data_IF_879392688708
#
_entry.id   IF_879392688708
#
_cell.length_a   1.000
_cell.length_b   1.000
_cell.length_c   1.000
_cell.angle_alpha   90.00
_cell.angle_beta   90.00
_cell.angle_gamma   90.00
#
_symmetry.space_group_name_H-M   'P 1'
#
loop_
_entity.id
_entity.type
_entity.pdbx_description
1 polymer ?
#
# COMPACT_ATOMS: atom_id res chain seq x y z
N UNK A 1 -38.95 10.14 -54.20
CA UNK A 1 -38.83 10.57 -52.42
C UNK A 1 -37.97 10.95 -51.91
N UNK A 2 -36.71 12.22 -52.04
CA UNK A 2 -35.47 12.08 -51.46
C UNK A 2 -35.60 12.78 -50.13
N UNK A 3 -34.37 12.11 -49.61
CA UNK A 3 -34.77 12.49 -48.56
C UNK A 3 -33.25 13.45 -48.29
N UNK A 4 -33.53 14.86 -47.44
CA UNK A 4 -32.89 15.58 -47.24
C UNK A 4 -32.32 15.33 -45.70
N UNK A 5 -31.12 14.93 -45.78
CA UNK A 5 -30.01 14.75 -44.57
C UNK A 5 -29.53 16.07 -43.99
N UNK A 6 -30.58 16.64 -43.11
CA UNK A 6 -29.60 17.35 -42.13
C UNK A 6 -28.84 16.78 -40.85
N UNK A 7 -27.71 16.56 -41.01
CA UNK A 7 -26.77 15.97 -39.58
C UNK A 7 -27.11 17.29 -38.58
N UNK A 8 -27.40 17.02 -37.50
CA UNK A 8 -27.27 18.06 -36.02
C UNK A 8 -25.59 18.42 -35.82
N UNK A 9 -25.39 19.12 -36.38
CA UNK A 9 -23.92 19.31 -35.87
C UNK A 9 -24.13 19.26 -34.00
N UNK A 10 -23.91 18.21 -33.31
CA UNK A 10 -23.22 18.43 -32.09
C UNK A 10 -22.57 19.38 -31.94
N UNK A 11 -22.48 20.11 -31.07
CA UNK A 11 -21.52 21.20 -30.96
C UNK A 11 -20.98 20.85 -29.02
N UNK A 12 -19.88 20.03 -29.34
CA UNK A 12 -19.04 19.71 -28.43
C UNK A 12 -18.90 20.59 -27.69
N UNK A 13 -19.57 21.21 -26.26
CA UNK A 13 -19.25 22.14 -25.96
C UNK A 13 -17.97 21.54 -24.99
N UNK A 14 -16.96 22.32 -25.71
CA UNK A 14 -15.63 21.82 -24.45
C UNK A 14 -15.97 23.07 -23.00
N UNK A 15 -16.56 22.28 -22.08
CA UNK A 15 -16.73 23.33 -21.43
C UNK A 15 -14.98 23.28 -20.44
N UNK A 16 -15.06 25.11 -20.46
CA UNK A 16 -13.62 25.15 -19.94
C UNK A 16 -13.40 24.61 -18.70
N UNK A 17 -12.23 24.25 -18.96
CA UNK A 17 -11.31 24.35 -17.58
C UNK A 17 -11.66 24.36 -16.00
N UNK A 18 -12.37 23.65 -15.66
CA UNK A 18 -12.56 23.41 -14.27
C UNK A 18 -10.77 23.72 -13.73
N UNK A 19 -10.31 24.60 -12.93
CA UNK A 19 -8.89 24.13 -12.18
C UNK A 19 -9.01 22.44 -11.77
N UNK A 20 -8.23 22.16 -12.41
CA UNK A 20 -7.80 20.46 -11.97
C UNK A 20 -7.09 20.84 -10.39
N UNK A 21 -8.33 20.03 -9.62
CA UNK A 21 -7.45 20.27 -7.91
C UNK A 21 -6.09 19.87 -8.42
N UNK A 22 -4.99 20.20 -7.58
CA UNK A 22 -3.83 19.64 -7.38
C UNK A 22 -3.96 19.01 -6.91
N UNK A 23 -2.91 17.80 -7.54
CA UNK A 23 -3.08 16.15 -6.99
C UNK A 23 -2.54 16.14 -5.96
N UNK A 24 -2.74 15.70 -5.07
CA UNK A 24 -2.20 15.37 -3.53
C UNK A 24 -0.86 14.08 -3.88
N UNK A 25 0.43 14.60 -2.93
CA UNK A 25 1.02 13.52 -3.01
C UNK A 25 0.57 12.47 -1.49
N UNK A 26 0.64 11.39 -1.60
CA UNK A 26 0.39 10.09 -1.18
C UNK A 26 1.81 9.30 -0.48
N UNK A 27 1.76 8.98 1.12
CA UNK A 27 2.90 8.03 1.35
C UNK A 27 2.08 6.69 1.42
N UNK A 28 2.25 5.85 0.43
CA UNK A 28 2.08 3.94 0.67
C UNK A 28 2.92 3.59 1.24
N UNK A 29 2.35 2.92 2.71
CA UNK A 29 2.72 1.88 3.37
C UNK A 29 2.31 0.53 3.24
N UNK A 30 3.24 0.11 3.44
CA UNK A 30 3.45 -1.73 3.59
C UNK A 30 2.64 -1.87 5.40
N UNK A 31 2.36 -3.08 5.83
CA UNK A 31 1.32 -3.30 6.82
C UNK A 31 2.88 -3.76 7.38
N UNK A 32 3.35 -4.89 6.92
CA UNK A 32 4.24 -5.87 7.80
C UNK A 32 5.06 -5.44 7.95
N UNK A 33 6.04 -5.25 8.94
CA UNK A 33 7.24 -4.86 8.98
C UNK A 33 8.10 -3.51 8.64
N UNK A 34 6.36 -2.84 8.61
CA UNK A 34 6.69 -1.36 8.44
C UNK A 34 5.64 -0.62 9.56
N UNK A 35 4.80 -0.92 9.95
CA UNK A 35 3.35 -0.51 10.74
C UNK A 35 3.05 -1.69 11.78
N UNK A 36 2.98 -2.64 11.42
CA UNK A 36 3.00 -4.03 12.18
C UNK A 36 4.15 -4.81 12.15
N UNK A 37 4.61 -5.71 13.81
CA UNK A 37 5.30 -6.27 14.05
C UNK A 37 4.52 -8.24 13.05
N UNK A 38 6.07 -8.59 12.63
CA UNK A 38 5.90 -9.94 12.16
C UNK A 38 6.17 -10.75 13.09
N UNK A 39 5.27 -11.71 13.38
CA UNK A 39 5.26 -13.05 14.43
C UNK A 39 5.87 -14.15 14.21
N UNK A 40 6.58 -14.68 14.56
CA UNK A 40 7.09 -16.28 14.61
C UNK A 40 6.40 -17.48 15.05
N UNK A 41 5.63 -17.93 14.16
CA UNK A 41 4.95 -19.09 14.29
C UNK A 41 5.34 -20.34 14.23
N UNK A 42 5.18 -21.10 15.17
CA UNK A 42 6.35 -22.02 15.31
C UNK A 42 5.64 -23.45 14.49
N UNK A 43 4.81 -23.74 14.02
CA UNK A 43 4.60 -24.92 13.38
C UNK A 43 5.05 -24.38 12.08
N UNK A 44 5.75 -23.25 11.62
CA UNK A 44 5.78 -23.30 9.88
C UNK A 44 7.37 -22.72 10.15
N UNK A 45 7.70 -22.37 11.68
CA UNK A 45 9.27 -22.03 12.02
C UNK A 45 9.60 -20.69 10.64
N UNK A 46 8.69 -19.88 10.49
CA UNK A 46 8.86 -18.61 9.79
C UNK A 46 8.09 -17.51 10.71
N UNK A 47 8.93 -16.26 10.46
CA UNK A 47 8.47 -14.90 10.39
C UNK A 47 7.27 -14.27 9.74
N UNK A 48 5.91 -14.19 9.98
CA UNK A 48 5.23 -13.98 9.29
C UNK A 48 3.91 -13.05 9.35
N UNK A 49 3.69 -12.31 8.66
CA UNK A 49 2.46 -11.42 8.70
C UNK A 49 1.51 -11.71 10.30
N UNK A 50 0.75 -11.44 10.92
CA UNK A 50 -0.26 -11.86 11.64
C UNK A 50 -1.34 -12.33 10.94
N UNK A 51 -1.69 -13.92 11.25
CA UNK A 51 -2.41 -14.35 10.91
C UNK A 51 -3.73 -14.57 11.31
N UNK A 52 -3.89 -13.59 12.81
CA UNK A 52 -5.26 -13.94 13.82
C UNK A 52 -5.20 -12.16 14.36
N UNK A 53 -6.54 -11.55 14.73
CA UNK A 53 -6.04 -10.38 15.50
C UNK A 53 -6.01 -9.87 16.48
N UNK A 54 -5.83 -11.44 17.42
CA UNK A 54 -4.78 -11.27 18.77
C UNK A 54 -3.46 -11.36 18.14
N UNK A 55 -2.72 -11.27 17.43
CA UNK A 55 -1.35 -11.17 17.31
C UNK A 55 -0.86 -10.01 16.39
N UNK A 56 -1.85 -9.05 15.96
CA UNK A 56 -1.70 -7.90 15.78
C UNK A 56 -1.29 -6.82 17.07
N UNK A 57 -0.13 -6.45 16.19
CA UNK A 57 1.32 -4.99 17.29
C UNK A 57 1.39 -4.48 16.09
N UNK A 58 1.22 -3.43 17.02
CA UNK A 58 1.57 -1.74 16.11
C UNK A 58 3.16 -1.56 16.79
N UNK A 59 4.19 -1.81 15.23
CA UNK A 59 5.71 -1.27 16.28
C UNK A 59 5.59 -0.09 16.56
N UNK A 60 6.59 -0.15 17.80
CA UNK A 60 6.40 1.07 18.47
C UNK A 60 7.00 2.60 17.44
N UNK A 61 6.10 3.54 17.90
CA UNK A 61 6.53 4.68 17.32
C UNK A 61 5.73 4.91 15.26
N UNK A 62 5.55 3.86 14.72
CA UNK A 62 4.77 3.66 13.61
C UNK A 62 3.37 4.33 13.60
N UNK A 63 2.48 4.32 14.61
CA UNK A 63 1.17 5.41 14.41
C UNK A 63 1.52 6.73 14.78
N UNK A 64 2.53 7.12 15.92
CA UNK A 64 2.89 8.28 15.73
C UNK A 64 3.59 9.05 14.29
N UNK A 65 4.09 8.13 13.73
CA UNK A 65 4.84 8.63 12.33
C UNK A 65 3.80 8.66 11.35
N UNK A 66 3.11 8.03 11.37
CA UNK A 66 1.69 7.90 9.95
C UNK A 66 1.00 9.17 10.67
N UNK A 67 0.70 9.24 12.10
CA UNK A 67 -0.41 10.81 12.29
C UNK A 67 0.21 11.65 11.55
N UNK A 68 1.67 12.36 11.76
CA UNK A 68 2.62 13.07 11.02
C UNK A 68 2.44 13.20 9.41
N UNK A 69 2.91 11.99 8.98
CA UNK A 69 2.74 12.23 7.82
C UNK A 69 1.25 12.64 7.03
N UNK A 70 0.14 12.43 7.73
CA UNK A 70 -1.37 12.95 7.74
C UNK A 70 -1.39 14.36 7.79
N UNK A 71 -0.90 14.69 8.95
CA UNK A 71 -0.97 15.97 9.38
C UNK A 71 0.01 17.14 8.34
N UNK A 72 1.46 16.62 7.56
CA UNK A 72 1.82 16.92 6.74
C UNK A 72 0.93 16.96 5.72
N UNK A 73 -0.14 16.69 5.06
CA UNK A 73 -1.04 16.79 4.46
C UNK A 73 -0.81 15.53 3.33
N UNK A 74 -0.11 14.69 3.37
CA UNK A 74 0.21 13.33 2.59
C UNK A 74 -1.43 12.47 2.87
N UNK A 75 -1.65 11.78 1.26
CA UNK A 75 -2.73 10.98 1.28
C UNK A 75 -2.16 9.72 2.44
N UNK A 76 -2.66 9.22 3.34
CA UNK A 76 -1.98 7.39 3.65
C UNK A 76 -2.72 6.59 3.01
N UNK A 77 -2.00 5.45 2.06
CA UNK A 77 -2.50 4.54 1.13
C UNK A 77 -2.09 3.26 1.86
N UNK A 78 -2.68 2.07 2.06
CA UNK A 78 -2.10 1.11 2.70
C UNK A 78 -1.75 0.20 1.31
N UNK A 79 -1.01 -0.78 1.29
CA UNK A 79 -0.32 -1.76 0.28
C UNK A 79 -0.39 -2.83 0.94
N UNK A 80 -0.87 -4.07 1.17
CA UNK A 80 0.03 -5.19 1.58
C UNK A 80 -0.38 -6.15 0.65
N UNK A 81 0.80 -7.10 0.73
CA UNK A 81 0.35 -8.76 0.40
C UNK A 81 0.36 -9.73 1.17
N UNK A 82 -0.81 -10.08 1.20
CA UNK A 82 -1.47 -11.12 2.31
C UNK A 82 -1.71 -12.69 1.51
N UNK A 83 -0.54 -13.07 1.77
CA UNK A 83 -0.30 -14.78 0.96
C UNK A 83 -0.88 -15.69 1.70
N UNK A 84 -0.97 -15.39 2.79
CA UNK A 84 -1.04 -16.78 4.38
C UNK A 84 -2.41 -17.76 3.69
N UNK A 85 -3.63 -16.65 3.32
CA UNK A 85 -4.72 -17.49 2.78
C UNK A 85 -4.57 -18.08 1.16
N UNK A 86 -3.85 -17.63 0.14
CA UNK A 86 -3.43 -18.84 -1.17
C UNK A 86 -2.57 -19.09 -0.58
N UNK A 87 -1.93 -19.41 0.43
CA UNK A 87 -0.83 -20.55 0.72
C UNK A 87 -1.29 -21.54 1.83
N UNK A 88 -3.12 -21.50 1.90
CA UNK A 88 -3.74 -22.43 3.17
C UNK A 88 -3.32 -22.30 4.34
N UNK A 89 -2.63 -20.98 4.99
CA UNK A 89 -2.17 -20.98 6.13
C UNK A 89 -2.86 -20.13 7.39
N UNK A 90 -4.14 -19.74 6.91
CA UNK A 90 -5.53 -19.02 7.17
C UNK A 90 -6.49 -18.87 6.40
N UNK A 91 -7.83 -18.40 7.33
CA UNK A 91 -8.79 -18.24 6.55
C UNK A 91 -9.17 -16.58 6.16
N UNK A 92 -9.51 -16.10 5.08
CA UNK A 92 -10.38 -15.06 4.84
C UNK A 92 -10.52 -14.42 5.77
N UNK A 93 -11.89 -14.78 6.73
CA UNK A 93 -11.86 -14.08 7.69
C UNK A 93 -10.95 -14.20 9.05
N UNK A 94 -9.93 -14.69 9.29
CA UNK A 94 -9.21 -14.34 10.00
C UNK A 94 -7.93 -13.18 9.60
N UNK A 95 -8.51 -13.12 8.28
CA UNK A 95 -7.36 -11.78 7.61
C UNK A 95 -7.49 -10.75 7.84
N UNK A 96 -9.40 -10.91 7.69
CA UNK A 96 -10.53 -9.50 7.93
C UNK A 96 -9.93 -8.85 9.05
N UNK A 97 -10.65 -10.17 10.03
CA UNK A 97 -10.22 -9.83 11.83
C UNK A 97 -8.81 -9.14 11.78
N UNK A 98 -8.26 -9.84 11.41
CA UNK A 98 -6.65 -8.79 12.05
C UNK A 98 -6.69 -7.66 11.26
N UNK A 99 -7.06 -7.07 9.95
CA UNK A 99 -6.98 -6.14 9.88
C UNK A 99 -8.17 -5.18 10.36
N UNK A 100 -9.52 -5.38 10.56
CA UNK A 100 -10.12 -4.63 11.54
C UNK A 100 -9.57 -4.16 12.82
N UNK A 101 -8.62 -4.89 13.60
CA UNK A 101 -7.48 -4.95 14.63
C UNK A 101 -7.00 -3.78 14.79
N UNK A 102 -6.05 -4.32 13.63
CA UNK A 102 -5.27 -3.06 13.00
C UNK A 102 -5.39 -1.78 12.72
N UNK A 103 -6.60 -1.51 12.30
CA UNK A 103 -7.15 -0.14 11.66
C UNK A 103 -8.39 0.36 12.87
N UNK A 104 -8.60 -0.35 13.99
CA UNK A 104 -8.79 0.12 15.85
C UNK A 104 -8.02 0.19 16.18
N UNK A 105 -6.42 -0.06 16.39
CA UNK A 105 -5.50 -0.14 16.93
C UNK A 105 -4.97 1.58 16.72
N UNK A 106 -5.04 1.90 15.40
CA UNK A 106 -4.48 3.33 14.39
C UNK A 106 -5.19 3.91 14.71
N UNK A 107 -6.26 3.78 14.86
CA UNK A 107 -7.63 4.52 15.09
C UNK A 107 -7.77 5.37 16.38
N UNK A 108 -7.13 4.55 17.51
CA UNK A 108 -6.81 4.25 18.48
C UNK A 108 -5.91 5.73 19.06
N UNK A 109 -5.38 5.66 18.34
CA UNK A 109 -3.95 6.61 17.89
C UNK A 109 -4.27 8.09 16.69
N UNK A 110 -5.49 8.11 16.48
CA UNK A 110 -5.69 9.05 15.83
C UNK A 110 -5.24 8.91 13.94
N UNK A 111 -4.90 7.99 13.78
CA UNK A 111 -4.71 7.56 12.23
C UNK A 111 -5.66 6.77 11.89
N UNK A 112 -5.92 7.44 10.42
CA UNK A 112 -6.37 7.17 9.54
C UNK A 112 -6.36 6.96 7.71
N UNK A 113 -6.25 6.05 7.38
CA UNK A 113 -5.67 5.28 5.72
C UNK A 113 -7.35 5.90 4.72
N UNK A 114 -6.81 6.95 3.70
CA UNK A 114 -7.67 7.13 2.83
C UNK A 114 -7.90 5.86 1.93
N UNK A 115 -7.28 4.87 1.74
CA UNK A 115 -7.51 4.04 0.77
C UNK A 115 -6.75 2.75 1.73
N UNK A 116 -7.36 1.16 1.27
CA UNK A 116 -6.58 0.10 1.97
C UNK A 116 -6.30 -1.07 0.93
N UNK A 117 -5.33 -1.36 -0.31
CA UNK A 117 -5.43 -2.71 -1.07
C UNK A 117 -4.78 -3.92 -0.48
N UNK A 118 -5.05 -4.88 -0.52
CA UNK A 118 -4.57 -5.92 -0.29
C UNK A 118 -4.30 -7.24 -1.32
N UNK A 119 -3.10 -7.35 -1.68
CA UNK A 119 -2.89 -8.40 -2.63
C UNK A 119 -3.60 -10.37 -1.67
N UNK A 120 -4.16 -11.04 -2.13
CA UNK A 120 -4.24 -12.10 -1.61
C UNK A 120 -3.87 -13.33 -2.21
N UNK A 121 -3.23 -13.44 -3.43
CA UNK A 121 -2.87 -14.10 -4.38
C UNK A 121 -1.47 -14.11 -4.14
N UNK A 122 -0.92 -15.74 -4.88
CA UNK A 122 0.62 -16.12 -4.15
C UNK A 122 0.79 -17.10 -5.78
N UNK A 123 2.03 -16.60 -6.34
CA UNK A 123 2.39 -17.50 -7.18
C UNK A 123 2.47 -19.05 -7.02
N UNK A 124 2.78 -19.50 -5.38
CA UNK A 124 3.17 -21.00 -4.91
C UNK A 124 1.87 -21.48 -4.01
N UNK A 125 0.48 -20.78 -4.56
CA UNK A 125 -0.52 -20.78 -3.74
C UNK A 125 -1.35 -22.34 -3.76
N UNK A 126 -1.80 -22.33 -2.29
CA UNK A 126 -2.76 -23.69 -3.01
C UNK A 126 -4.38 -23.95 -3.14
N UNK A 127 -4.38 -22.33 -2.76
CA UNK A 127 -6.08 -22.18 -2.73
C UNK A 127 -6.54 -22.04 -4.27
N UNK A 128 -7.56 -22.54 -4.59
CA UNK A 128 -7.98 -21.94 -6.43
C UNK A 128 -7.80 -20.96 -6.17
N UNK A 129 -8.32 -19.92 -7.45
CA UNK A 129 -7.95 -18.75 -7.90
C UNK A 129 -6.99 -17.74 -7.09
N UNK A 130 -6.47 -18.02 -5.96
CA UNK A 130 -5.53 -17.04 -5.37
C UNK A 130 -3.83 -17.78 -6.15
N UNK A 131 -4.31 -18.92 -6.63
CA UNK A 131 -2.66 -18.92 -6.66
C UNK A 131 -2.84 -18.54 -8.16
N UNK A 132 -1.19 -18.72 -8.53
CA UNK A 132 -0.78 -18.21 -9.98
C UNK A 132 -0.08 -16.76 -9.83
N UNK A 133 0.27 -16.00 -10.71
CA UNK A 133 0.52 -14.84 -11.53
C UNK A 133 -1.00 -13.37 -11.03
N UNK A 134 -0.47 -12.62 -10.11
CA UNK A 134 -1.70 -11.26 -9.86
C UNK A 134 -1.05 -10.14 -9.89
N UNK A 135 -2.06 -8.86 -10.79
CA UNK A 135 -1.67 -7.95 -11.52
C UNK A 135 -1.21 -7.23 -9.53
N UNK A 136 -2.15 -7.09 -9.15
CA UNK A 136 -2.54 -6.53 -7.89
C UNK A 136 -1.43 -6.73 -6.92
N UNK A 137 -0.35 -8.14 -6.91
CA UNK A 137 0.71 -8.24 -6.13
C UNK A 137 1.83 -7.69 -6.44
N UNK A 138 2.34 -7.01 -5.00
CA UNK A 138 3.63 -6.28 -5.25
C UNK A 138 4.80 -7.45 -5.78
N UNK A 139 5.84 -7.02 -6.58
CA UNK A 139 5.99 -5.67 -7.77
C UNK A 139 5.23 -5.24 -8.18
N UNK A 140 4.08 -5.87 -8.89
CA UNK A 140 3.24 -4.86 -9.93
C UNK A 140 2.29 -4.30 -9.07
N UNK A 141 2.94 -2.77 -9.61
CA UNK A 141 2.05 -1.42 -9.24
C UNK A 141 0.49 -1.52 -9.43
N UNK A 142 -0.29 -2.24 -9.76
CA UNK A 142 -1.55 -2.09 -9.98
C UNK A 142 -2.14 -1.40 -8.88
N UNK A 143 -2.01 -1.34 -7.92
CA UNK A 143 -2.57 -1.15 -7.07
C UNK A 143 -2.37 0.89 -6.46
N UNK A 144 -1.07 0.88 -6.34
CA UNK A 144 -0.32 2.35 -6.63
C UNK A 144 -1.04 3.04 -7.77
N UNK A 145 -1.53 2.62 -8.89
CA UNK A 145 -2.45 3.18 -10.04
C UNK A 145 -3.60 3.50 -9.77
N UNK A 146 -4.61 1.99 -9.11
CA UNK A 146 -5.68 2.33 -8.79
C UNK A 146 -5.61 3.34 -7.12
N UNK A 147 -5.30 3.48 -6.43
CA UNK A 147 -5.04 4.26 -5.46
C UNK A 147 -5.07 5.83 -6.43
N UNK A 148 -4.12 6.09 -7.02
CA UNK A 148 -3.65 7.60 -8.02
C UNK A 148 -5.07 7.62 -8.54
N UNK A 149 -5.43 6.61 -9.36
CA UNK A 149 -6.86 7.20 -9.90
C UNK A 149 -8.24 7.40 -8.98
N UNK A 150 -8.18 6.33 -7.96
CA UNK A 150 -9.13 7.07 -6.80
C UNK A 150 -9.36 8.24 -6.36
N UNK A 151 -8.14 9.13 -5.75
CA UNK A 151 -7.87 9.68 -4.83
C UNK A 151 -7.19 10.49 -5.32
N UNK A 152 -7.31 10.92 -6.58
CA UNK A 152 -6.48 12.00 -7.85
C UNK A 152 -4.97 12.52 -6.95
N UNK A 153 -3.92 11.35 -6.86
CA UNK A 153 -2.73 11.19 -6.29
C UNK A 153 -1.71 11.81 -6.93
N UNK A 154 -0.61 12.24 -6.65
CA UNK A 154 0.30 12.80 -7.58
C UNK A 154 1.28 11.51 -7.28
N UNK A 155 1.72 10.63 -8.08
CA UNK A 155 2.51 9.93 -7.63
C UNK A 155 4.17 9.98 -7.91
N UNK A 156 4.57 11.27 -8.56
CA UNK A 156 6.03 11.86 -8.78
C UNK A 156 6.27 12.30 -7.66
N UNK A 157 5.43 12.85 -7.01
CA UNK A 157 5.58 13.70 -5.06
C UNK A 157 5.20 12.76 -4.57
N UNK A 158 5.47 11.33 -4.75
CA UNK A 158 4.64 10.54 -3.65
C UNK A 158 6.06 9.47 -3.00
N UNK A 159 5.47 8.71 -1.90
CA UNK A 159 6.49 7.83 -1.40
C UNK A 159 5.77 6.46 -1.02
N UNK A 160 6.55 5.28 -1.16
CA UNK A 160 6.37 4.30 -0.70
C UNK A 160 7.30 3.75 0.13
N UNK A 161 7.02 3.47 1.76
CA UNK A 161 7.79 3.00 2.55
C UNK A 161 7.39 1.37 2.80
N UNK A 162 8.62 0.82 3.00
CA UNK A 162 8.21 -0.58 2.49
C UNK A 162 9.52 -1.72 3.43
N UNK A 163 9.31 -2.92 3.85
CA UNK A 163 10.51 -3.44 4.37
C UNK A 163 11.15 -4.56 3.64
N UNK A 164 10.93 -4.61 2.36
CA UNK A 164 11.03 -5.62 0.93
C UNK A 164 11.40 -5.07 -0.11
N UNK A 165 12.41 -5.37 -0.88
CA UNK A 165 13.23 -5.54 -1.82
C UNK A 165 11.87 -5.22 -3.16
N UNK A 166 11.42 -6.43 -2.95
CA UNK A 166 9.89 -6.33 -4.35
C UNK A 166 9.32 -4.59 -4.04
N UNK A 167 9.40 -4.95 -3.48
CA UNK A 167 8.44 -3.71 -2.66
C UNK A 167 8.88 -2.27 -3.35
N UNK A 168 10.66 -2.39 -3.10
CA UNK A 168 10.89 -0.97 -4.26
C UNK A 168 10.99 -1.38 -5.92
N UNK A 169 10.47 -2.42 -6.46
CA UNK A 169 10.25 -2.50 -7.56
C UNK A 169 8.90 -1.94 -8.06
N UNK A 170 8.30 -2.18 -7.01
CA UNK A 170 6.65 -1.72 -7.54
C UNK A 170 6.40 -0.20 -6.89
N UNK A 171 7.51 0.73 -6.49
CA UNK A 171 7.60 1.62 -6.48
C UNK A 171 8.12 2.26 -7.52
N UNK A 172 9.13 2.05 -7.94
CA UNK A 172 10.09 2.53 -8.65
C UNK A 172 9.35 2.18 -10.49
N UNK A 173 8.45 1.06 -10.42
CA UNK A 173 7.60 0.89 -11.97
C UNK A 173 6.64 1.78 -11.75
N UNK A 174 5.60 2.48 -10.66
CA UNK A 174 4.83 3.64 -10.79
C UNK A 174 5.32 4.58 -10.79
N UNK A 175 6.42 4.86 -10.88
CA UNK A 175 7.32 6.40 -10.63
C UNK A 175 7.20 6.71 -9.16
N UNK A 176 7.59 5.90 -8.26
CA UNK A 176 7.01 6.43 -6.88
C UNK A 176 8.23 6.32 -6.18
N UNK A 177 8.75 7.36 -5.24
CA UNK A 177 9.94 7.12 -4.79
C UNK A 177 10.22 6.26 -3.53
N UNK A 178 11.04 5.20 -2.73
CA UNK A 178 11.08 4.52 -1.63
C UNK A 178 11.71 4.50 -1.01
N UNK A 179 11.48 4.46 0.56
CA UNK A 179 12.22 4.24 1.21
C UNK A 179 11.93 3.26 2.01
N UNK A 180 13.07 2.13 2.03
CA UNK A 180 13.36 0.86 2.80
C UNK A 180 13.24 0.85 4.17
N UNK A 181 12.44 0.30 5.23
CA UNK A 181 12.86 0.24 6.74
C UNK A 181 13.59 -1.10 6.75
N UNK A 182 14.39 -0.94 7.99
CA UNK A 182 15.10 -1.57 8.61
C UNK A 182 14.26 -2.96 9.09
N UNK A 183 14.36 -4.48 9.03
CA UNK A 183 13.31 -5.39 9.54
C UNK A 183 14.61 -6.43 10.03
N UNK A 184 14.15 -6.75 11.59
CA UNK A 184 14.91 -7.85 12.05
C UNK A 184 15.50 -9.44 11.14
N UNK A 185 13.69 -9.56 10.61
CA UNK A 185 13.61 -10.74 9.88
C UNK A 185 13.76 -10.61 8.43
N UNK A 186 14.17 -9.71 8.22
CA UNK A 186 14.20 -9.24 6.74
C UNK A 186 15.82 -8.93 5.83
N UNK A 187 16.37 -9.94 4.98
CA UNK A 187 17.67 -9.45 4.72
C UNK A 187 17.41 -8.52 3.24
N UNK A 188 17.98 -7.65 3.26
CA UNK A 188 18.65 -7.26 1.62
C UNK A 188 19.69 -7.32 1.22
N UNK A 189 19.88 -7.42 0.09
CA UNK A 189 20.87 -7.93 -0.81
C UNK A 189 21.05 -6.50 -1.68
N UNK A 190 20.44 -5.71 -2.27
CA UNK A 190 20.05 -4.41 -3.09
C UNK A 190 19.00 -3.93 -2.88
N UNK A 191 19.28 -2.69 -2.07
CA UNK A 191 18.56 -1.32 -1.80
C UNK A 191 18.14 -0.63 -2.83
N UNK A 192 18.79 -1.00 -4.62
CA UNK A 192 17.91 -0.26 -5.83
C UNK A 192 18.16 0.82 -5.76
N UNK A 193 19.25 1.49 -4.34
CA UNK A 193 19.06 3.21 -4.42
C UNK A 193 17.85 3.56 -3.70
N UNK A 194 17.56 2.76 -3.02
CA UNK A 194 16.10 3.17 -2.03
C UNK A 194 17.19 3.93 -0.81
N UNK A 195 16.29 4.95 -0.45
CA UNK A 195 16.73 5.17 0.81
C UNK A 195 16.52 4.07 2.01
N UNK A 196 17.69 3.96 2.80
CA UNK A 196 17.80 2.95 3.72
C UNK A 196 16.96 3.77 5.61
N UNK A 197 16.02 3.43 6.11
CA UNK A 197 15.50 4.24 7.54
C UNK A 197 16.13 2.58 8.51
N UNK A 198 16.12 3.31 9.98
CA UNK A 198 15.51 2.07 10.84
C UNK A 198 14.32 1.97 11.08
N UNK A 199 13.45 2.89 11.05
CA UNK A 199 12.36 2.60 11.50
C UNK A 199 11.50 3.72 10.56
N UNK A 200 10.21 3.45 10.56
CA UNK A 200 9.07 4.59 10.24
C UNK A 200 9.08 5.69 10.47
N UNK A 201 9.68 6.00 11.93
CA UNK A 201 9.95 7.26 12.23
C UNK A 201 10.90 7.90 11.87
N UNK A 202 12.28 7.43 11.78
CA UNK A 202 13.29 7.52 10.46
C UNK A 202 12.96 8.11 9.28
N UNK A 203 12.12 6.96 8.55
CA UNK A 203 11.70 7.02 7.36
C UNK A 203 11.32 8.32 6.85
N UNK A 204 10.01 9.24 7.74
CA UNK A 204 9.55 10.47 7.26
C UNK A 204 10.32 11.76 7.68
N UNK A 205 11.20 11.83 8.21
CA UNK A 205 12.75 12.71 8.14
C UNK A 205 12.99 12.64 6.86
N UNK A 206 13.51 11.95 5.92
CA UNK A 206 13.53 11.82 4.58
C UNK A 206 12.78 12.48 3.64
N UNK A 207 11.61 12.76 4.30
CA UNK A 207 10.52 12.98 3.45
C UNK A 207 10.22 14.02 3.82
N UNK A 208 10.61 14.77 4.85
CA UNK A 208 11.23 16.82 5.32
C UNK A 208 9.89 16.40 6.29
N UNK A 209 9.45 15.87 7.19
CA UNK A 209 8.15 15.67 8.00
C UNK A 209 8.92 15.55 9.69
N UNK A 210 8.86 16.79 9.80
CA UNK A 210 9.24 16.91 11.53
C UNK A 210 8.44 16.50 12.25
#
# INVERSE_FOLDING_TARGET
MAWDGESPETACHRDEVGIRAVSRPAVFLDRDGVLVEEVFYSPTGEWEAPLRPEDVRLIPGAAAAAHRLAKAGYALVLISNQAAYAKGKTGLRDLWLAHERFVELLAGEGVRFDAAFYSYGHPDGVVPHFSGPSLDRKPGPYNLFIAAAQLDLDLARSWMIVDRETDIACARTAGVRAILVENPHTRFRNTSGAIVAKSLSDAIQHIGVA
#
